data_IF_795089740854
#
_entry.id   IF_795089740854
#
_cell.length_a   1.000
_cell.length_b   1.000
_cell.length_c   1.000
_cell.angle_alpha   90.00
_cell.angle_beta   90.00
_cell.angle_gamma   90.00
#
_symmetry.space_group_name_H-M   'P 1'
#
loop_
_entity.id
_entity.type
_entity.pdbx_description
1 polymer ?
#
# COMPACT_ATOMS: atom_id res chain seq x y z
N UNK A 1 13.96 22.89 7.26
CA UNK A 1 12.42 22.23 6.57
C UNK A 1 12.47 21.44 5.70
N UNK A 2 11.45 20.53 5.46
CA UNK A 2 10.96 19.74 4.04
C UNK A 2 9.62 19.90 3.80
N UNK A 3 9.30 20.02 2.22
CA UNK A 3 8.09 19.61 1.88
C UNK A 3 7.39 18.35 1.93
N UNK A 4 6.13 18.12 2.07
CA UNK A 4 4.85 17.30 2.44
C UNK A 4 3.96 17.09 1.33
N UNK A 5 4.28 15.88 0.56
CA UNK A 5 3.31 15.79 -0.13
C UNK A 5 1.82 14.91 0.35
N UNK A 6 1.02 14.46 -0.41
CA UNK A 6 0.18 13.82 0.03
C UNK A 6 -0.74 13.11 -0.85
N UNK A 7 -0.54 11.89 -0.88
CA UNK A 7 -1.23 10.88 -2.43
C UNK A 7 -2.48 10.71 -1.85
N UNK A 8 -3.31 10.83 -2.50
CA UNK A 8 -5.00 10.94 -2.06
C UNK A 8 -6.02 10.28 -3.70
N UNK A 9 -7.22 9.50 -2.96
CA UNK A 9 -8.17 8.76 -3.82
C UNK A 9 -9.40 8.83 -2.99
N UNK A 10 -10.59 9.27 -3.28
CA UNK A 10 -11.89 9.10 -2.66
C UNK A 10 -11.11 8.85 -0.98
N UNK A 11 -11.09 9.99 -0.46
CA UNK A 11 -10.34 9.79 1.04
C UNK A 11 -11.08 10.91 1.79
N UNK A 12 -12.33 11.58 1.24
CA UNK A 12 -13.03 11.95 2.45
C UNK A 12 -13.33 11.85 3.43
N UNK A 13 -12.99 10.68 4.32
CA UNK A 13 -12.82 10.45 5.62
C UNK A 13 -11.85 10.71 6.13
N UNK A 14 -10.47 10.68 5.80
CA UNK A 14 -9.04 10.70 6.29
C UNK A 14 -8.03 12.01 5.60
N UNK A 15 -8.76 12.54 4.78
CA UNK A 15 -7.85 13.76 4.05
C UNK A 15 -7.83 15.29 5.24
N UNK A 16 -8.66 15.06 5.87
CA UNK A 16 -8.91 16.16 6.80
C UNK A 16 -7.17 16.16 7.94
N UNK A 17 -7.97 14.84 8.65
CA UNK A 17 -6.55 14.81 9.51
C UNK A 17 -5.15 14.44 8.89
N UNK A 18 -5.03 14.02 7.80
CA UNK A 18 -3.99 14.09 7.20
C UNK A 18 -3.25 15.50 6.97
N UNK A 19 -4.15 16.46 6.46
CA UNK A 19 -3.62 17.23 6.49
C UNK A 19 -3.24 18.40 7.65
N UNK A 20 -4.07 18.34 8.23
CA UNK A 20 -3.86 18.63 9.98
C UNK A 20 -2.20 18.31 10.45
N UNK A 21 -2.23 17.04 10.30
CA UNK A 21 -1.45 16.53 11.08
C UNK A 21 0.17 16.93 9.97
N UNK A 22 0.36 17.40 8.54
CA UNK A 22 1.03 17.36 8.07
C UNK A 22 1.15 18.97 7.87
N UNK A 23 0.94 19.80 8.43
CA UNK A 23 0.89 21.42 9.05
C UNK A 23 1.28 21.77 9.59
N UNK A 24 2.51 21.26 10.15
CA UNK A 24 3.93 21.19 10.93
C UNK A 24 4.87 21.74 9.99
N UNK A 25 4.73 21.65 8.34
CA UNK A 25 5.58 22.02 7.25
C UNK A 25 4.78 23.16 6.77
N UNK A 26 5.28 24.15 6.08
CA UNK A 26 5.03 24.96 5.59
C UNK A 26 4.98 24.75 4.23
N UNK A 27 5.10 24.14 3.23
CA UNK A 27 4.79 23.40 2.36
C UNK A 27 4.37 22.30 2.28
N UNK A 28 2.74 22.33 1.96
CA UNK A 28 1.77 20.57 1.97
C UNK A 28 1.34 20.56 0.34
N UNK A 29 1.38 19.53 -0.13
CA UNK A 29 0.89 19.61 -1.27
C UNK A 29 0.13 17.95 -1.19
N UNK A 30 -1.09 18.54 -1.75
CA UNK A 30 -1.93 17.35 -2.00
C UNK A 30 -2.26 17.22 -3.59
N UNK A 31 -1.69 15.71 -3.99
CA UNK A 31 -1.74 14.79 -5.11
C UNK A 31 -3.32 14.54 -5.25
N UNK A 32 -4.19 14.53 -5.68
CA UNK A 32 -5.31 14.13 -5.67
C UNK A 32 -5.42 13.16 -7.46
N UNK A 33 -5.94 11.83 -7.37
CA UNK A 33 -5.70 11.25 -8.59
C UNK A 33 -7.22 10.86 -9.14
N UNK A 34 -7.81 12.04 -8.97
CA UNK A 34 -9.40 13.10 -9.41
C UNK A 34 -10.55 12.04 -8.66
N UNK A 35 -10.24 12.32 -7.38
CA UNK A 35 -11.77 11.83 -6.52
C UNK A 35 -12.83 12.48 -6.92
N UNK A 36 -13.81 11.65 -6.64
CA UNK A 36 -15.31 11.35 -6.81
C UNK A 36 -15.77 12.13 -5.86
N UNK A 37 -15.86 11.96 -4.48
CA UNK A 37 -16.24 11.78 -3.44
C UNK A 37 -16.14 13.35 -2.86
N UNK A 38 -16.06 14.01 -1.59
CA UNK A 38 -15.79 15.04 -0.68
C UNK A 38 -14.48 15.17 -0.73
N UNK A 39 -13.53 14.14 -0.86
CA UNK A 39 -12.22 14.89 -0.71
C UNK A 39 -11.85 16.28 -1.29
N UNK A 40 -11.94 16.22 -2.43
CA UNK A 40 -11.14 17.96 -2.86
C UNK A 40 -11.77 18.88 -2.37
N UNK A 41 -13.18 18.80 -1.58
CA UNK A 41 -14.13 19.75 -1.07
C UNK A 41 -13.42 19.92 0.33
N UNK A 42 -13.26 18.74 1.09
CA UNK A 42 -12.35 18.79 2.11
C UNK A 42 -11.24 19.40 2.21
N UNK A 43 -10.27 18.99 1.26
CA UNK A 43 -8.94 19.85 1.19
C UNK A 43 -8.71 21.06 1.01
N UNK A 44 -9.86 21.58 -0.03
CA UNK A 44 -10.05 23.18 -0.04
C UNK A 44 -10.33 24.30 0.83
N UNK A 45 -10.57 23.85 2.01
CA UNK A 45 -10.74 24.69 2.93
C UNK A 45 -9.73 24.80 4.09
N UNK A 46 -8.10 24.12 3.67
CA UNK A 46 -6.82 24.10 3.89
C UNK A 46 -6.52 24.45 3.24
N UNK A 47 -5.41 25.72 3.45
CA UNK A 47 -4.71 26.43 2.95
C UNK A 47 -3.59 25.76 2.52
N UNK A 48 -3.62 24.76 1.28
CA UNK A 48 -2.65 23.99 0.87
C UNK A 48 -2.60 24.18 -0.50
N UNK A 49 -1.80 23.65 -1.36
CA UNK A 49 -2.00 23.05 -2.93
C UNK A 49 -2.31 22.35 -3.33
N UNK A 50 -3.27 21.52 -4.04
CA UNK A 50 -4.24 21.00 -4.65
C UNK A 50 -3.62 20.66 -6.13
N UNK A 51 -2.85 19.47 -6.45
CA UNK A 51 -2.89 19.27 -7.76
C UNK A 51 -3.59 18.17 -8.23
N UNK A 52 -4.03 17.93 -9.31
CA UNK A 52 -4.79 16.55 -10.17
C UNK A 52 -3.76 16.03 -10.85
N UNK A 53 -3.55 14.61 -10.71
CA UNK A 53 -3.11 13.61 -11.53
C UNK A 53 -2.89 12.65 -11.65
N UNK A 54 -3.53 11.36 -12.95
CA UNK A 54 -4.49 10.47 -13.30
C UNK A 54 -3.53 9.41 -13.11
N UNK A 55 -4.43 8.93 -11.45
CA UNK A 55 -3.32 7.44 -11.41
C UNK A 55 -3.33 6.50 -12.74
N UNK A 56 -1.86 6.39 -12.62
CA UNK A 56 -1.25 5.04 -13.78
C UNK A 56 -1.29 3.75 -12.44
N UNK A 57 -0.11 4.13 -11.88
CA UNK A 57 0.61 2.72 -10.94
C UNK A 57 0.95 4.10 -9.70
N UNK A 58 1.80 3.20 -8.68
CA UNK A 58 2.04 3.59 -7.73
C UNK A 58 3.60 4.58 -7.45
N UNK A 59 4.34 3.57 -8.63
CA UNK A 59 5.82 3.62 -8.89
C UNK A 59 6.00 4.81 -9.86
N UNK A 60 4.76 5.10 -10.89
CA UNK A 60 4.90 6.17 -11.91
C UNK A 60 4.33 7.39 -10.77
N UNK A 61 3.11 7.17 -10.25
CA UNK A 61 2.31 8.34 -9.60
C UNK A 61 3.54 9.15 -8.69
N UNK A 62 4.04 8.51 -7.67
CA UNK A 62 5.41 8.71 -6.53
C UNK A 62 6.39 9.79 -7.57
N UNK A 63 6.59 8.83 -8.45
CA UNK A 63 8.17 9.31 -9.65
C UNK A 63 7.55 10.54 -10.41
N UNK A 64 6.32 10.98 -10.67
CA UNK A 64 6.11 11.63 -11.55
C UNK A 64 5.47 13.26 -10.58
N UNK A 65 5.10 12.36 -9.52
CA UNK A 65 4.81 13.76 -8.65
C UNK A 65 6.40 14.48 -8.17
N UNK A 66 7.52 13.77 -7.58
CA UNK A 66 8.55 14.35 -7.44
C UNK A 66 9.37 14.99 -8.50
N UNK A 67 8.78 14.71 -10.08
CA UNK A 67 9.35 15.13 -11.17
C UNK A 67 9.02 17.01 -11.83
N UNK A 68 7.57 16.30 -11.43
CA UNK A 68 6.74 17.56 -12.29
C UNK A 68 5.47 18.25 -11.44
N UNK A 69 6.43 18.22 -10.19
CA UNK A 69 5.34 19.03 -9.05
C UNK A 69 6.14 19.65 -8.13
N UNK A 70 6.33 21.66 -8.49
CA UNK A 70 7.64 21.56 -7.77
C UNK A 70 7.39 21.95 -6.03
N UNK A 71 8.38 21.26 -5.30
CA UNK A 71 8.33 21.64 -3.89
C UNK A 71 9.38 22.38 -3.69
N UNK A 72 8.95 23.62 -2.27
CA UNK A 72 9.46 25.04 -1.45
C UNK A 72 10.91 24.15 -1.23
N UNK A 73 10.78 23.29 -0.86
CA UNK A 73 12.11 22.45 -0.22
C UNK A 73 12.47 21.61 -1.14
N UNK A 74 14.00 21.34 -0.51
CA UNK A 74 14.93 20.32 -1.01
C UNK A 74 14.71 18.73 -0.60
N UNK A 75 14.04 18.77 0.56
CA UNK A 75 13.56 17.19 1.04
C UNK A 75 12.28 17.49 1.09
N UNK A 76 11.70 16.15 0.68
CA UNK A 76 10.27 15.91 0.27
C UNK A 76 9.69 14.79 1.38
N UNK A 77 9.07 14.63 2.34
CA UNK A 77 8.33 13.33 2.84
C UNK A 77 6.84 13.36 2.14
N UNK A 78 6.68 11.87 2.15
CA UNK A 78 5.41 11.43 1.61
C UNK A 78 4.79 10.85 2.64
N UNK A 79 3.47 11.51 2.35
CA UNK A 79 2.36 10.66 3.06
C UNK A 79 0.90 10.16 1.93
N UNK A 80 0.42 9.01 2.49
CA UNK A 80 -0.95 8.62 2.02
C UNK A 80 -2.21 8.84 2.95
N UNK A 81 -3.21 9.41 2.37
CA UNK A 81 -3.98 10.55 3.11
C UNK A 81 -4.96 9.53 4.54
N UNK A 82 -4.36 8.40 4.14
CA UNK A 82 -5.19 7.31 5.41
C UNK A 82 -3.77 7.53 6.45
N UNK A 83 -2.72 8.37 6.00
CA UNK A 83 -1.67 8.36 7.07
C UNK A 83 -1.54 9.83 7.59
N UNK A 84 -0.52 9.47 8.79
CA UNK A 84 -0.77 10.91 9.66
C UNK A 84 1.10 11.56 10.24
N UNK A 85 1.31 12.39 10.02
CA UNK A 85 2.42 12.75 10.35
C UNK A 85 2.86 12.69 12.18
N UNK A 86 3.43 12.21 12.75
CA UNK A 86 3.43 12.69 14.20
C UNK A 86 4.52 13.97 14.21
N UNK A 87 4.25 14.61 15.11
CA UNK A 87 5.55 15.68 15.72
C UNK A 87 6.84 14.91 16.06
N UNK A 88 6.87 14.32 16.70
CA UNK A 88 8.29 13.22 17.01
C UNK A 88 8.98 13.13 16.08
N UNK A 89 8.31 12.21 14.92
CA UNK A 89 8.78 12.29 13.55
C UNK A 89 9.15 12.92 12.77
N UNK A 90 8.19 14.95 12.64
CA UNK A 90 8.62 15.50 12.37
C UNK A 90 9.71 15.70 12.61
N UNK A 91 10.41 15.95 13.93
CA UNK A 91 11.19 16.73 14.50
C UNK A 91 12.40 15.84 14.45
N UNK A 92 12.34 14.41 14.36
CA UNK A 92 13.32 13.36 13.83
C UNK A 92 13.87 13.68 12.12
N UNK A 93 12.90 13.91 11.65
CA UNK A 93 13.16 14.39 10.35
C UNK A 93 13.66 15.69 10.04
N UNK A 94 13.39 16.86 10.82
CA UNK A 94 14.15 17.79 10.59
C UNK A 94 15.56 17.61 11.06
N UNK A 95 16.42 16.78 11.77
CA UNK A 95 17.42 16.68 12.74
C UNK A 95 18.34 15.60 11.66
N UNK A 96 17.58 14.68 10.67
CA UNK A 96 17.91 13.80 9.75
C UNK A 96 18.13 14.36 8.77
N UNK A 97 17.75 15.55 7.79
CA UNK A 97 17.93 16.72 7.13
C UNK A 97 18.78 17.41 6.60
N UNK A 98 19.79 17.81 8.46
CA UNK A 98 20.97 18.02 8.40
C UNK A 98 22.02 17.61 8.26
N UNK A 99 22.07 16.52 7.78
CA UNK A 99 23.27 15.42 6.62
C UNK A 99 23.09 15.29 5.91
N UNK A 100 24.19 15.72 5.18
CA UNK A 100 24.23 15.32 4.01
C UNK A 100 24.91 13.88 3.23
N UNK A 101 25.11 13.04 4.37
CA UNK A 101 25.66 11.74 3.54
C UNK A 101 24.28 10.70 3.37
N UNK A 102 23.07 11.18 3.21
CA UNK A 102 21.81 9.97 2.73
C UNK A 102 21.11 10.93 2.02
N UNK A 103 20.12 10.06 1.07
CA UNK A 103 19.85 10.88 0.20
C UNK A 103 18.11 10.70 0.37
N UNK A 104 17.85 9.51 1.37
CA UNK A 104 16.46 9.27 1.58
C UNK A 104 16.45 8.15 2.98
N UNK A 105 15.61 8.09 3.56
CA UNK A 105 15.08 7.79 4.77
C UNK A 105 13.73 7.16 4.77
N UNK A 106 14.07 5.57 5.65
CA UNK A 106 12.64 4.88 5.84
C UNK A 106 12.41 5.36 7.35
N UNK A 107 10.63 4.90 7.24
CA UNK A 107 10.09 5.05 8.53
C UNK A 107 9.13 4.04 8.45
N UNK A 108 8.88 3.24 9.87
CA UNK A 108 8.30 2.01 9.86
C UNK A 108 6.93 2.83 10.36
N UNK A 109 5.87 2.04 9.51
CA UNK A 109 4.23 2.00 10.09
C UNK A 109 3.48 1.69 11.25
N UNK A 110 2.43 2.28 11.98
CA UNK A 110 2.16 1.66 12.73
C UNK A 110 0.71 1.85 12.06
N UNK A 111 -0.12 0.26 11.74
CA UNK A 111 -0.98 -0.31 11.20
C UNK A 111 -2.08 -0.05 12.48
N UNK A 112 -3.14 0.90 12.76
CA UNK A 112 -4.02 1.66 13.11
C UNK A 112 -5.40 0.87 12.80
N UNK A 113 -5.95 -0.06 13.89
CA UNK A 113 -7.13 -1.20 13.31
C UNK A 113 -7.93 -1.50 14.49
N UNK A 114 -9.09 -0.78 14.41
CA UNK A 114 -10.38 -0.72 15.40
C UNK A 114 -9.61 -0.27 16.88
N UNK A 115 -9.52 1.19 16.31
CA UNK A 115 -8.86 2.30 17.10
C UNK A 115 -7.34 2.33 18.23
N UNK A 116 -7.17 1.05 17.57
CA UNK A 116 -5.87 0.70 18.40
C UNK A 116 -4.79 0.56 17.20
N UNK A 117 -3.26 0.79 17.57
CA UNK A 117 -2.73 0.09 16.63
C UNK A 117 -1.94 -1.33 17.32
N UNK A 118 -2.15 -2.16 16.12
CA UNK A 118 -1.50 -3.86 16.09
C UNK A 118 -0.18 -3.51 16.27
N UNK A 119 0.13 -4.10 17.36
CA UNK A 119 1.90 -4.21 17.52
C UNK A 119 2.22 -4.85 16.86
N UNK A 120 1.65 -6.32 16.95
CA UNK A 120 2.22 -7.89 17.31
C UNK A 120 2.27 -8.44 15.43
N UNK A 121 1.02 -8.20 14.72
CA UNK A 121 0.53 -9.13 13.65
C UNK A 121 0.67 -8.29 12.72
N UNK A 122 1.26 -7.47 12.46
CA UNK A 122 1.70 -6.48 11.07
C UNK A 122 2.85 -6.26 10.58
N UNK A 123 3.85 -7.31 11.13
CA UNK A 123 5.11 -7.49 10.62
C UNK A 123 5.80 -6.03 10.32
N UNK A 124 5.53 -5.22 12.04
CA UNK A 124 6.22 -4.36 12.23
C UNK A 124 7.49 -5.08 13.11
N UNK A 125 8.55 -4.27 12.54
CA UNK A 125 8.62 -2.92 12.02
C UNK A 125 8.64 -3.34 10.25
N UNK A 126 7.61 -2.51 9.62
CA UNK A 126 7.62 -2.25 8.38
C UNK A 126 8.12 -0.90 7.35
N UNK A 127 9.26 -0.87 7.23
CA UNK A 127 9.81 0.23 6.58
C UNK A 127 9.52 0.78 5.24
N UNK A 128 9.02 1.83 5.01
CA UNK A 128 8.88 2.18 3.45
C UNK A 128 9.71 3.86 3.53
N UNK A 129 10.26 3.60 2.07
CA UNK A 129 11.04 5.04 1.72
C UNK A 129 9.90 6.51 2.22
N UNK A 130 9.87 7.18 3.22
CA UNK A 130 8.93 8.01 3.28
C UNK A 130 10.07 10.14 3.35
N UNK A 131 11.26 10.44 3.89
CA UNK A 131 11.85 11.35 3.60
C UNK A 131 13.02 10.93 2.40
N UNK A 132 12.92 12.24 1.48
CA UNK A 132 14.17 11.71 0.28
C UNK A 132 14.21 13.41 -0.21
N UNK A 133 15.72 12.97 -0.92
CA UNK A 133 15.16 13.93 -1.96
C UNK A 133 15.43 13.69 -3.70
N UNK A 134 14.08 14.53 -4.10
CA UNK A 134 14.26 14.65 -5.59
C UNK A 134 15.45 14.23 -6.40
N UNK A 135 15.68 14.00 -7.63
CA UNK A 135 16.48 14.04 -8.52
C UNK A 135 17.77 12.84 -7.81
N UNK A 136 17.29 12.13 -6.48
CA UNK A 136 18.20 11.13 -6.32
C UNK A 136 17.44 9.68 -5.82
N UNK A 137 16.65 9.77 -5.60
CA UNK A 137 15.32 9.00 -5.34
C UNK A 137 13.98 8.92 -6.13
N UNK A 138 13.78 8.04 -7.03
CA UNK A 138 12.71 7.63 -8.32
C UNK A 138 12.08 6.36 -7.46
N UNK A 139 10.82 5.93 -8.42
CA UNK A 139 10.04 4.71 -7.38
C UNK A 139 9.32 4.13 -8.86
N UNK A 140 10.14 2.53 -8.92
CA UNK A 140 9.90 1.79 -10.09
C UNK A 140 8.82 1.04 -9.89
N UNK A 141 7.69 0.38 -10.62
CA UNK A 141 6.54 -0.39 -10.84
C UNK A 141 7.28 -1.90 -10.47
N UNK A 142 6.95 -2.36 -9.54
CA UNK A 142 7.53 -4.21 -9.31
C UNK A 142 6.11 -5.32 -8.56
N UNK A 143 5.50 -5.48 -9.54
CA UNK A 143 4.14 -6.79 -9.78
C UNK A 143 3.12 -5.35 -9.11
N UNK A 144 2.22 -5.69 -7.73
CA UNK A 144 1.32 -4.67 -7.31
C UNK A 144 1.87 -4.01 -6.43
N UNK A 145 3.18 -4.13 -6.36
CA UNK A 145 3.57 -2.80 -5.73
C UNK A 145 5.00 -2.05 -6.24
N UNK A 146 5.62 -1.29 -5.48
CA UNK A 146 6.45 -0.29 -5.88
C UNK A 146 8.05 -0.53 -5.59
N UNK A 147 9.32 -0.26 -6.03
CA UNK A 147 10.32 -0.05 -5.49
C UNK A 147 11.12 1.08 -5.76
N UNK A 148 11.45 1.97 -4.79
CA UNK A 148 12.24 3.04 -4.85
C UNK A 148 13.86 2.61 -5.28
N UNK A 149 14.27 3.33 -5.88
CA UNK A 149 15.81 3.54 -7.25
C UNK A 149 16.22 4.33 -6.53
N UNK A 150 17.29 4.03 -5.36
CA UNK A 150 18.25 5.45 -5.00
C UNK A 150 19.77 5.33 -5.34
N UNK A 151 20.28 6.67 -5.60
CA UNK A 151 21.58 7.56 -6.31
C UNK A 151 22.29 8.07 -4.73
N UNK A 152 22.70 6.77 -3.72
CA UNK A 152 23.05 7.84 -2.66
C UNK A 152 22.80 6.45 -1.82
N UNK A 153 23.06 6.97 -0.37
CA UNK A 153 23.07 6.32 1.02
C UNK A 153 21.77 6.30 1.32
N UNK A 154 21.18 5.53 1.96
CA UNK A 154 20.05 5.58 2.55
C UNK A 154 20.03 5.20 4.33
N UNK A 155 19.53 5.67 5.06
CA UNK A 155 19.22 5.66 6.73
C UNK A 155 17.84 4.87 7.11
N UNK A 156 17.37 5.06 8.03
CA UNK A 156 16.55 4.25 8.93
C UNK A 156 16.21 5.32 10.22
N UNK A 157 14.69 6.09 10.25
CA UNK A 157 13.93 6.92 11.82
C UNK A 157 14.04 5.77 12.19
N UNK A 158 14.10 6.47 13.72
CA UNK A 158 13.54 5.74 14.82
C UNK A 158 11.74 6.23 14.96
N UNK A 159 11.40 7.26 14.91
CA UNK A 159 9.98 7.54 15.39
C UNK A 159 9.20 6.89 13.97
N UNK A 160 8.09 6.75 14.09
CA UNK A 160 6.98 5.90 13.26
C UNK A 160 5.45 6.45 12.71
N UNK A 161 4.66 6.49 11.76
CA UNK A 161 3.75 6.79 11.93
C UNK A 161 2.54 6.04 11.67
N UNK A 162 1.35 6.33 11.83
CA UNK A 162 0.03 5.90 12.04
C UNK A 162 -0.45 5.94 10.59
N UNK A 163 -1.09 4.49 10.49
CA UNK A 163 -1.81 4.13 9.32
C UNK A 163 -3.06 3.87 9.24
N UNK A 164 -3.94 4.07 8.97
CA UNK A 164 -5.17 3.97 9.17
C UNK A 164 -6.01 3.17 8.07
N UNK A 165 -5.43 2.13 7.80
CA UNK A 165 -5.55 0.76 6.74
C UNK A 165 -7.38 0.60 6.59
N UNK A 166 -8.38 1.12 7.51
CA UNK A 166 -9.23 0.58 7.63
C UNK A 166 -10.52 1.69 8.32
N UNK A 167 -9.76 2.79 8.07
CA UNK A 167 -10.86 3.79 8.40
C UNK A 167 -11.98 3.87 7.75
N UNK A 168 -12.46 3.31 6.27
CA UNK A 168 -13.58 3.21 5.80
C UNK A 168 -14.26 2.43 5.76
N UNK A 169 -14.30 1.58 6.81
CA UNK A 169 -14.68 0.11 7.22
C UNK A 169 -14.07 -0.82 6.40
N UNK A 170 -15.31 -2.29 7.49
CA UNK A 170 -14.75 -3.36 7.02
C UNK A 170 -14.94 -3.75 5.84
N UNK A 171 -16.28 -3.30 5.34
CA UNK A 171 -16.56 -3.93 3.91
C UNK A 171 -15.95 -3.46 2.93
N UNK A 172 -15.12 -2.54 2.62
CA UNK A 172 -14.38 -2.01 1.74
C UNK A 172 -12.73 -2.90 2.03
N UNK A 173 -12.48 -2.90 3.50
CA UNK A 173 -11.03 -3.99 3.63
C UNK A 173 -11.47 -5.21 3.10
N UNK A 174 -12.31 -6.05 3.03
CA UNK A 174 -12.84 -6.86 2.16
C UNK A 174 -12.83 -7.19 0.95
N UNK A 175 -13.94 -6.12 0.36
CA UNK A 175 -13.46 -6.10 -0.74
C UNK A 175 -12.34 -6.00 -1.73
N UNK A 176 -11.38 -5.12 -1.07
CA UNK A 176 -10.23 -4.92 -1.39
C UNK A 176 -9.28 -6.32 -1.45
N UNK A 177 -9.32 -6.86 -0.27
CA UNK A 177 -9.11 -8.25 0.39
C UNK A 177 -9.33 -9.25 -1.12
N UNK A 178 -10.73 -9.16 -1.08
CA UNK A 178 -11.27 -10.29 -1.93
C UNK A 178 -10.65 -10.32 -3.64
N UNK A 179 -10.49 -8.60 -4.26
CA UNK A 179 -9.49 -8.50 -5.09
C UNK A 179 -8.22 -8.99 -5.27
N UNK A 180 -7.24 -8.71 -4.25
CA UNK A 180 -5.67 -8.89 -3.96
C UNK A 180 -5.62 -10.21 -3.87
N UNK A 181 -6.74 -11.26 -3.33
CA UNK A 181 -6.39 -13.02 -3.09
C UNK A 181 -6.38 -13.61 -4.62
N UNK A 182 -7.55 -12.47 -5.63
CA UNK A 182 -7.23 -13.29 -7.10
C UNK A 182 -6.19 -12.90 -7.42
N UNK A 183 -5.65 -12.05 -7.28
CA UNK A 183 -3.68 -11.23 -7.58
C UNK A 183 -2.94 -12.20 -7.44
N UNK A 184 -2.79 -12.76 -5.94
CA UNK A 184 -1.82 -13.67 -5.17
C UNK A 184 -2.42 -15.01 -5.44
N UNK A 185 -3.45 -15.52 -6.30
CA UNK A 185 -4.12 -16.67 -6.77
C UNK A 185 -3.03 -16.96 -7.83
N UNK A 186 -2.82 -16.35 -8.82
CA UNK A 186 -2.40 -16.31 -10.25
C UNK A 186 -0.73 -16.04 -9.67
N UNK A 187 -1.20 -15.13 -8.94
CA UNK A 187 0.94 -15.06 -8.71
C UNK A 187 1.62 -16.51 -7.94
N UNK A 188 0.41 -17.19 -7.25
CA UNK A 188 0.72 -18.34 -6.17
C UNK A 188 0.82 -19.68 -7.44
N UNK A 189 -0.52 -19.30 -8.52
CA UNK A 189 -0.09 -20.87 -9.72
C UNK A 189 1.66 -20.37 -10.29
N UNK A 190 1.30 -19.05 -11.03
CA UNK A 190 3.03 -18.98 -11.72
C UNK A 190 4.45 -19.15 -10.82
N UNK A 191 3.99 -19.47 -9.82
CA UNK A 191 5.36 -20.14 -8.43
C UNK A 191 5.26 -21.29 -8.29
N UNK A 192 4.22 -22.03 -8.59
CA UNK A 192 3.66 -23.56 -8.34
C UNK A 192 4.17 -24.11 -9.77
N UNK A 193 4.01 -23.19 -10.75
CA UNK A 193 4.47 -23.92 -12.12
C UNK A 193 6.34 -23.70 -12.30
N UNK A 194 6.54 -22.85 -11.63
CA UNK A 194 8.05 -22.93 -12.00
C UNK A 194 8.91 -23.39 -10.69
N UNK A 195 8.57 -24.05 -9.79
CA UNK A 195 9.40 -24.85 -9.03
C UNK A 195 9.33 -25.76 -7.51
N UNK A 196 9.79 -26.48 -6.92
CA UNK A 196 9.46 -27.49 -6.14
C UNK A 196 10.17 -26.45 -4.62
N UNK A 197 9.98 -27.23 -3.37
CA UNK A 197 10.90 -26.82 -2.43
C UNK A 197 12.10 -26.48 -2.08
N UNK A 198 13.22 -25.91 -2.30
CA UNK A 198 14.02 -25.85 -2.24
C UNK A 198 14.22 -26.00 -0.55
N UNK A 199 14.34 -27.20 -0.06
CA UNK A 199 14.64 -27.48 1.63
C UNK A 199 16.50 -27.20 1.44
N UNK A 200 17.03 -26.87 0.84
CA UNK A 200 18.42 -26.88 1.36
C UNK A 200 18.52 -25.46 1.45
N UNK A 201 18.03 -24.32 0.59
CA UNK A 201 17.46 -23.15 1.17
C UNK A 201 16.79 -22.35 2.29
N UNK A 202 15.93 -23.22 2.56
CA UNK A 202 14.99 -22.95 3.72
C UNK A 202 15.64 -23.18 5.30
N UNK A 203 16.82 -24.11 5.62
CA UNK A 203 17.94 -24.99 6.05
C UNK A 203 18.96 -24.14 6.34
N UNK A 204 19.66 -24.14 5.02
CA UNK A 204 21.32 -23.54 4.69
C UNK A 204 21.20 -22.42 4.04
N UNK A 205 20.34 -21.51 3.88
CA UNK A 205 20.08 -20.45 2.82
C UNK A 205 21.26 -19.27 3.49
N UNK A 206 21.70 -18.64 2.62
CA UNK A 206 22.90 -17.39 3.56
C UNK A 206 22.04 -16.29 3.74
N UNK A 207 21.13 -15.81 3.35
CA UNK A 207 19.93 -14.24 3.41
C UNK A 207 18.93 -14.73 4.13
N UNK A 208 18.04 -13.91 5.11
CA UNK A 208 16.60 -13.85 5.25
C UNK A 208 15.71 -14.08 4.05
N UNK A 209 16.04 -13.84 3.19
CA UNK A 209 15.16 -13.45 1.81
C UNK A 209 14.81 -14.98 0.94
N UNK A 210 16.28 -15.39 0.93
CA UNK A 210 16.25 -17.20 0.71
C UNK A 210 15.14 -17.92 1.34
N UNK A 211 15.42 -17.54 2.55
CA UNK A 211 14.80 -18.52 3.58
C UNK A 211 12.94 -18.18 3.73
N UNK A 212 12.91 -17.05 3.40
CA UNK A 212 11.33 -16.52 3.13
C UNK A 212 11.00 -16.74 1.91
N UNK A 213 11.37 -17.08 1.18
CA UNK A 213 11.04 -17.48 -0.06
C UNK A 213 10.68 -19.20 -0.07
N UNK A 214 12.07 -19.75 0.15
CA UNK A 214 11.79 -21.17 0.42
C UNK A 214 10.81 -21.74 1.82
N UNK A 215 10.55 -20.83 2.53
CA UNK A 215 9.19 -20.83 3.58
C UNK A 215 8.06 -19.97 2.70
N UNK A 216 8.00 -19.64 2.53
CA UNK A 216 6.70 -18.89 1.62
C UNK A 216 6.30 -20.38 0.57
N UNK A 217 7.40 -20.97 -0.07
CA UNK A 217 7.13 -21.92 -1.28
C UNK A 217 6.72 -23.37 -0.25
N UNK A 218 7.23 -23.57 0.92
CA UNK A 218 6.78 -24.80 1.92
C UNK A 218 5.56 -24.63 2.37
N UNK A 219 5.24 -23.01 2.41
CA UNK A 219 3.73 -22.65 3.17
C UNK A 219 2.61 -22.76 2.26
N UNK A 220 2.93 -22.76 0.82
CA UNK A 220 2.01 -23.21 -0.07
C UNK A 220 1.58 -24.33 -0.59
N UNK A 221 2.29 -25.26 0.22
CA UNK A 221 1.89 -26.76 0.23
C UNK A 221 0.97 -27.23 1.06
N UNK A 222 1.28 -26.58 2.79
CA UNK A 222 1.18 -27.17 3.62
C UNK A 222 -0.53 -27.28 3.76
N UNK A 223 -1.14 -28.09 4.40
CA UNK A 223 -2.83 -28.63 4.36
C UNK A 223 -2.77 -27.20 5.70
N UNK A 224 -4.28 -26.66 5.69
CA UNK A 224 -4.59 -25.88 6.97
C UNK A 224 -3.87 -24.81 6.82
N UNK A 225 -3.34 -24.40 5.85
CA UNK A 225 -2.19 -22.80 6.10
C UNK A 225 -2.74 -21.70 6.67
N UNK A 226 -4.60 -21.56 6.19
CA UNK A 226 -4.99 -20.71 7.30
C UNK A 226 -4.91 -20.44 8.85
N UNK A 227 -5.20 -21.92 9.46
CA UNK A 227 -5.01 -22.04 10.72
C UNK A 227 -3.84 -21.87 11.11
N UNK A 228 -2.50 -22.34 10.64
CA UNK A 228 -1.02 -22.27 10.94
C UNK A 228 -0.85 -20.83 10.87
N UNK A 229 -1.38 -19.88 9.76
CA UNK A 229 -1.23 -18.56 9.90
C UNK A 229 -1.84 -18.32 11.13
N UNK A 230 -3.08 -18.00 10.79
CA UNK A 230 -3.69 -17.52 12.78
C UNK A 230 -2.60 -18.19 13.64
N UNK A 231 -2.73 -19.48 14.10
CA UNK A 231 -2.14 -19.94 15.08
C UNK A 231 -0.74 -18.93 15.58
N UNK A 232 -0.04 -18.87 14.15
CA UNK A 232 1.31 -18.26 13.90
C UNK A 232 1.37 -16.45 15.06
N UNK A 233 0.31 -15.75 14.20
CA UNK A 233 0.20 -14.49 14.40
C UNK A 233 -0.55 -13.90 15.72
N UNK A 234 -1.01 -15.07 16.12
CA UNK A 234 -2.25 -15.11 17.04
C UNK A 234 -1.43 -15.23 18.60
N UNK A 235 -0.51 -16.29 18.42
CA UNK A 235 -0.16 -17.18 19.50
C UNK A 235 1.41 -16.82 19.47
N UNK A 236 2.04 -17.17 18.80
CA UNK A 236 3.41 -16.67 18.67
C UNK A 236 4.16 -15.43 18.28
N UNK A 237 3.17 -14.87 17.73
CA UNK A 237 3.69 -13.52 17.37
C UNK A 237 3.65 -13.01 18.50
N UNK A 238 2.38 -13.30 19.25
CA UNK A 238 1.49 -12.63 20.75
C UNK A 238 0.56 -11.65 20.43
N UNK A 239 -0.20 -11.84 19.38
CA UNK A 239 -1.46 -11.05 18.70
C UNK A 239 -2.33 -10.91 20.02
N UNK A 240 -2.60 -11.64 20.88
CA UNK A 240 -3.59 -11.69 22.22
C UNK A 240 -3.13 -10.57 22.75
N UNK A 241 -2.01 -10.12 22.42
CA UNK A 241 -1.62 -9.17 23.51
C UNK A 241 -2.45 -7.53 22.63
N UNK A 242 -2.62 -7.56 21.76
CA UNK A 242 -3.10 -6.60 21.03
C UNK A 242 -5.11 -6.58 21.08
N UNK A 243 -5.53 -7.60 21.95
CA UNK A 243 -6.61 -7.48 22.36
C UNK A 243 -7.67 -8.06 21.74
N UNK A 244 -8.62 -7.73 21.28
CA UNK A 244 -10.09 -7.91 20.29
C UNK A 244 -9.56 -7.54 18.76
N UNK A 245 -8.71 -6.11 18.91
CA UNK A 245 -8.28 -5.53 17.45
C UNK A 245 -7.45 -6.67 16.85
N UNK A 246 -6.37 -7.11 17.84
CA UNK A 246 -5.19 -8.05 17.51
C UNK A 246 -6.35 -9.66 16.88
N UNK A 247 -6.96 -10.45 17.80
CA UNK A 247 -7.74 -11.36 17.32
C UNK A 247 -8.61 -11.00 15.83
N UNK A 248 -9.45 -10.64 15.76
CA UNK A 248 -10.02 -9.87 14.57
C UNK A 248 -8.58 -9.65 13.33
N UNK A 249 -7.66 -8.81 13.81
CA UNK A 249 -6.30 -9.02 12.36
C UNK A 249 -6.25 -10.02 12.18
N UNK A 250 -6.01 -10.83 13.15
CA UNK A 250 -5.64 -12.61 13.01
C UNK A 250 -6.17 -13.26 12.05
N UNK A 251 -7.01 -13.16 12.71
CA UNK A 251 -8.69 -13.94 11.89
C UNK A 251 -8.98 -13.37 10.46
N UNK A 252 -9.05 -12.10 10.24
CA UNK A 252 -8.81 -11.39 9.03
C UNK A 252 -7.77 -11.90 7.83
N UNK A 253 -6.39 -11.80 8.26
CA UNK A 253 -5.55 -12.44 8.28
C UNK A 253 -5.24 -14.04 7.23
N UNK A 254 -5.90 -14.43 8.35
CA UNK A 254 -6.16 -16.05 7.90
C UNK A 254 -7.22 -16.20 6.87
N UNK A 255 -8.67 -15.74 7.13
CA UNK A 255 -9.17 -15.50 6.33
C UNK A 255 -8.80 -15.22 4.91
N UNK A 256 -8.61 -14.20 4.50
CA UNK A 256 -7.40 -13.84 3.30
C UNK A 256 -6.52 -14.75 2.56
N UNK A 257 -5.81 -15.49 3.44
CA UNK A 257 -5.24 -16.53 3.47
C UNK A 257 -5.93 -17.79 2.46
N UNK A 258 -7.23 -18.10 3.43
CA UNK A 258 -8.29 -19.05 2.87
C UNK A 258 -8.83 -18.79 1.70
N UNK A 259 -9.16 -17.25 1.39
CA UNK A 259 -9.60 -16.90 0.02
C UNK A 259 -8.42 -17.54 -1.01
N UNK A 260 -7.47 -16.86 -0.72
CA UNK A 260 -6.72 -17.60 -1.83
C UNK A 260 -6.12 -18.68 -2.04
N UNK A 261 -6.10 -19.70 -1.07
CA UNK A 261 -6.79 -21.22 -1.58
C UNK A 261 -7.29 -21.48 -2.33
N UNK A 262 -8.76 -20.91 -1.74
CA UNK A 262 -10.23 -21.03 -2.39
C UNK A 262 -10.22 -20.80 -4.10
N UNK A 263 -9.26 -19.61 -4.21
CA UNK A 263 -9.37 -19.22 -5.76
C UNK A 263 -8.09 -20.15 -6.59
N UNK A 264 -6.39 -20.22 -5.83
CA UNK A 264 -5.88 -21.23 -6.60
C UNK A 264 -6.58 -22.44 -7.01
N UNK A 265 -7.67 -22.85 -6.25
CA UNK A 265 -8.52 -24.66 -6.67
C UNK A 265 -9.39 -24.15 -7.90
N UNK A 266 -9.82 -23.12 -7.98
CA UNK A 266 -10.86 -22.40 -8.53
C UNK A 266 -10.20 -22.16 -10.35
N UNK A 267 -9.14 -21.23 -9.71
CA UNK A 267 -8.42 -21.66 -11.40
C UNK A 267 -7.73 -22.46 -11.76
N UNK A 268 -7.70 -23.64 -10.89
CA UNK A 268 -7.11 -24.80 -11.66
C UNK A 268 -8.44 -26.09 -12.25
N UNK A 269 -9.37 -26.00 -11.52
CA UNK A 269 -10.24 -26.80 -11.81
C UNK A 269 -12.08 -26.09 -12.61
N UNK A 270 -12.29 -25.06 -12.08
CA UNK A 270 -13.65 -24.00 -13.10
C UNK A 270 -12.86 -23.48 -14.71
N UNK A 271 -13.52 -23.97 -15.23
CA UNK A 271 -13.40 -23.49 -16.82
C UNK A 271 -13.26 -21.96 -16.74
N UNK A 272 -12.70 -21.66 -17.11
CA UNK A 272 -12.24 -20.06 -17.16
C UNK A 272 -13.11 -19.69 -18.66
N UNK A 273 -14.15 -18.49 -18.29
CA UNK A 273 -14.44 -17.57 -19.59
C UNK A 273 -13.27 -17.11 -20.64
N UNK A 274 -13.40 -17.07 -21.27
CA UNK A 274 -12.25 -16.30 -22.68
C UNK A 274 -12.46 -14.63 -21.74
N UNK A 275 -13.43 -14.30 -21.02
CA UNK A 275 -13.62 -12.84 -20.83
C UNK A 275 -13.13 -12.78 -19.25
N UNK A 276 -13.02 -13.81 -18.35
CA UNK A 276 -12.51 -13.38 -17.15
C UNK A 276 -11.06 -14.05 -17.35
N UNK A 277 -10.08 -14.08 -18.09
CA UNK A 277 -8.57 -14.32 -18.53
C UNK A 277 -8.24 -13.02 -17.68
N UNK A 278 -7.25 -13.76 -16.35
CA UNK A 278 -6.51 -12.39 -16.16
C UNK A 278 -5.26 -11.87 -16.64
N UNK A 279 -4.90 -12.47 -17.71
CA UNK A 279 -4.22 -12.87 -18.37
C UNK A 279 -4.08 -11.80 -19.99
N UNK A 280 -5.19 -11.35 -20.58
CA UNK A 280 -5.75 -10.43 -20.94
C UNK A 280 -6.01 -8.81 -20.80
N UNK A 281 -5.78 -8.39 -21.38
CA UNK A 281 -5.78 -6.41 -21.04
C UNK A 281 -7.61 -6.36 -21.29
N UNK A 282 -7.86 -5.63 -20.15
CA UNK A 282 -9.05 -5.85 -19.52
C UNK A 282 -9.91 -4.42 -21.04
N UNK A 283 -10.50 -4.87 -21.67
CA UNK A 283 -10.96 -4.25 -22.70
C UNK A 283 -11.40 -2.80 -22.44
N UNK A 284 -11.05 -1.56 -22.92
CA UNK A 284 -11.96 -0.06 -22.70
C UNK A 284 -13.62 -0.08 -22.14
N UNK A 285 -13.64 0.39 -21.26
CA UNK A 285 -14.92 0.34 -20.96
C UNK A 285 -15.61 1.13 -22.10
N UNK A 286 -16.55 0.39 -22.99
CA UNK A 286 -17.28 0.94 -24.00
C UNK A 286 -18.81 1.32 -23.24
N UNK A 287 -18.69 1.85 -22.06
CA UNK A 287 -19.88 2.38 -21.84
C UNK A 287 -19.92 4.09 -21.76
N UNK A 288 -20.03 4.22 -23.17
CA UNK A 288 -20.48 5.40 -23.96
C UNK A 288 -21.66 5.19 -24.86
N UNK A 289 -22.27 5.06 -24.16
CA UNK A 289 -23.97 4.37 -25.10
C UNK A 289 -24.27 6.10 -25.30
N UNK A 290 -24.05 6.37 -26.57
CA UNK A 290 -24.30 7.17 -27.50
C UNK A 290 -25.88 7.63 -26.77
N UNK A 291 -25.28 9.31 -25.99
CA UNK A 291 -26.41 10.10 -25.91
C UNK A 291 -26.70 10.99 -27.25
N UNK A 292 -26.92 10.67 -28.56
CA UNK A 292 -27.05 11.52 -29.82
C UNK A 292 -28.04 10.72 -30.86
N UNK A 293 -29.07 10.73 -30.82
CA UNK A 293 -29.98 10.83 -32.14
C UNK A 293 -31.64 10.91 -32.09
N UNK A 294 -32.10 11.50 -31.76
CA UNK A 294 -34.07 11.60 -32.03
C UNK A 294 -33.67 12.79 -32.54
N UNK A 295 -33.61 12.83 -34.08
CA UNK A 295 -34.31 13.56 -35.30
C UNK A 295 -35.16 13.88 -35.31
N UNK A 296 -36.00 15.05 -35.08
CA UNK A 296 -36.99 15.77 -35.42
C UNK A 296 -37.43 15.31 -37.34
N UNK A 297 -38.29 14.88 -37.42
CA UNK A 297 -39.07 14.97 -38.91
C UNK A 297 -40.45 14.90 -38.48
N UNK A 298 -41.17 15.11 -39.84
CA UNK A 298 -42.52 15.81 -39.40
C UNK A 298 -43.83 15.41 -39.78
N UNK A 299 -44.34 15.42 -39.70
CA UNK A 299 -46.46 15.29 -40.04
C UNK A 299 -47.65 16.03 -39.19
#
# INVERSE_FOLDING_TARGET
>A
MFSIYILTYNEEIDIAACIESAMLSDDVIVVDSYSSDRTLEIASRYDVRVVKHRFESHGRQRTWMLQEVPAKHEWIYILEADERMTKELFQECLEAIKTTEYVGYYAAERVMFMGSWIRRSTQYPRYQMRLLKPGKVWFSDYGHTEREVCEGATSFLKETYPHYTCSKGLSRWIDKHNRYSTDEAVETLRQLDKGSVNWRELFLGRSEVEKRRALKDLSLRLPFRPLVRFVYMYFFLGGFLDGRGGFAWCTLQAFYEYLILLKVWELKHLPQSPLDDPSQPIPPDDTNVDATTVSSSPR
#
